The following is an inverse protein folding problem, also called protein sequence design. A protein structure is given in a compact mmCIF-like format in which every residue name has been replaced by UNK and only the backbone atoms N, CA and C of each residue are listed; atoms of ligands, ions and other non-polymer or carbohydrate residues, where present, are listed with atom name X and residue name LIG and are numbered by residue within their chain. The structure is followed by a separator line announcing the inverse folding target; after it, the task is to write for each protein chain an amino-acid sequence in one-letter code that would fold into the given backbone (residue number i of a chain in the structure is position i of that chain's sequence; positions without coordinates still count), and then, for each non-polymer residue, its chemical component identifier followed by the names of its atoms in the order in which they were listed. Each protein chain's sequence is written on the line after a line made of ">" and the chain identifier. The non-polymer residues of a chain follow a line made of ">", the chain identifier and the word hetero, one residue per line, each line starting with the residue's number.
data_IF_397699418994
#
_entry.id   IF_397699418994
#
_cell.length_a   1.000
_cell.length_b   1.000
_cell.length_c   1.000
_cell.angle_alpha   90.00
_cell.angle_beta   90.00
_cell.angle_gamma   90.00
#
_symmetry.space_group_name_H-M   'P 1'
#
loop_
_entity.id
_entity.type
_entity.pdbx_description
1 polymer ?
#
# COMPACT_ATOMS: atom_id res chain seq x y z
N UNK A 1 -60.70 -28.92 -2.18
CA UNK A 1 -58.96 -29.74 -1.67
C UNK A 1 -57.86 -28.84 -2.64
N UNK A 2 -58.13 -27.96 -2.98
CA UNK A 2 -57.01 -27.19 -3.75
C UNK A 2 -56.17 -26.28 -2.66
N UNK A 3 -56.54 -25.87 -0.96
CA UNK A 3 -55.34 -25.79 -0.05
C UNK A 3 -54.43 -26.52 0.18
N UNK A 4 -53.75 -27.54 -0.22
CA UNK A 4 -52.99 -28.62 0.35
C UNK A 4 -51.59 -28.47 -0.36
N UNK A 5 -51.95 -28.15 -1.95
CA UNK A 5 -50.60 -28.43 -2.84
C UNK A 5 -49.67 -26.94 -2.67
N UNK A 6 -50.42 -25.69 -2.46
CA UNK A 6 -49.66 -24.05 -2.16
C UNK A 6 -48.73 -24.39 -1.07
N UNK A 7 -49.01 -25.17 -0.28
CA UNK A 7 -48.37 -25.08 1.47
C UNK A 7 -46.29 -25.17 1.28
N UNK A 8 -46.29 -26.56 -0.01
CA UNK A 8 -44.77 -26.88 -0.23
C UNK A 8 -44.21 -25.66 -0.88
N UNK A 9 -44.59 -25.57 -2.05
CA UNK A 9 -44.24 -24.22 -2.74
C UNK A 9 -44.03 -23.23 -1.84
N UNK A 10 -44.63 -22.63 -1.33
CA UNK A 10 -44.36 -21.57 0.32
C UNK A 10 -43.17 -21.68 1.00
N UNK A 11 -43.13 -22.99 1.18
CA UNK A 11 -41.85 -23.27 2.47
C UNK A 11 -40.47 -23.11 1.13
N UNK A 12 -40.37 -24.13 0.49
CA UNK A 12 -39.80 -24.14 -0.30
C UNK A 12 -38.79 -22.38 -1.06
N UNK A 13 -40.20 -21.67 -1.17
CA UNK A 13 -39.89 -20.11 -2.05
C UNK A 13 -39.33 -19.34 -0.22
N UNK A 14 -39.65 -19.70 0.56
CA UNK A 14 -39.27 -19.15 1.38
C UNK A 14 -37.73 -19.85 2.34
N UNK A 15 -37.51 -20.59 2.52
CA UNK A 15 -35.75 -21.55 2.13
C UNK A 15 -35.00 -20.79 1.03
N UNK A 16 -35.52 -20.61 -0.31
CA UNK A 16 -34.69 -19.87 -1.11
C UNK A 16 -34.56 -18.64 -0.72
N UNK A 17 -35.51 -17.87 -0.25
CA UNK A 17 -35.37 -16.70 0.04
C UNK A 17 -34.33 -16.41 1.40
N UNK A 18 -34.92 -17.26 2.43
CA UNK A 18 -33.78 -16.91 3.47
C UNK A 18 -32.29 -17.47 3.35
N UNK A 19 -32.24 -18.29 2.09
CA UNK A 19 -30.85 -18.62 2.00
C UNK A 19 -30.07 -17.46 1.22
N UNK A 20 -30.89 -17.11 0.14
CA UNK A 20 -30.49 -15.48 -0.18
C UNK A 20 -30.33 -14.48 0.50
N UNK A 21 -31.36 -14.12 1.02
CA UNK A 21 -31.42 -13.04 2.69
C UNK A 21 -29.90 -13.70 3.26
N UNK A 22 -29.25 -14.79 3.49
CA UNK A 22 -28.15 -14.87 4.17
C UNK A 22 -27.19 -14.49 3.23
N UNK A 23 -26.84 -15.17 2.52
CA UNK A 23 -25.98 -14.89 1.38
C UNK A 23 -25.70 -13.07 1.34
N UNK A 24 -26.72 -12.45 0.66
CA UNK A 24 -26.82 -11.08 0.88
C UNK A 24 -26.22 -10.84 2.09
N UNK A 25 -26.40 -10.75 3.43
CA UNK A 25 -25.96 -10.05 4.65
C UNK A 25 -24.72 -10.87 4.65
N UNK A 26 -24.30 -11.94 4.09
CA UNK A 26 -22.46 -12.32 4.25
C UNK A 26 -21.70 -11.68 3.12
N UNK A 27 -22.60 -11.21 2.07
CA UNK A 27 -21.81 -10.81 1.13
C UNK A 27 -21.58 -8.73 1.67
N UNK A 28 -22.56 -8.68 2.39
CA UNK A 28 -22.18 -6.89 2.97
C UNK A 28 -21.38 -7.06 3.92
N UNK A 29 -21.84 -7.74 4.91
CA UNK A 29 -20.77 -8.00 6.65
C UNK A 29 -19.46 -8.47 5.98
N UNK A 30 -18.93 -9.40 4.67
CA UNK A 30 -17.22 -9.48 4.61
C UNK A 30 -17.04 -8.14 3.95
N UNK A 31 -17.68 -7.27 3.25
CA UNK A 31 -17.42 -5.56 2.59
C UNK A 31 -16.99 -4.56 3.56
N UNK A 32 -16.93 -4.69 5.02
CA UNK A 32 -16.39 -3.76 5.87
C UNK A 32 -15.47 -4.31 6.84
N UNK A 33 -14.77 -5.16 7.09
CA UNK A 33 -13.81 -5.73 7.92
C UNK A 33 -12.49 -4.85 7.50
N UNK A 34 -11.90 -4.17 6.23
CA UNK A 34 -10.96 -3.88 6.46
C UNK A 34 -10.92 -2.51 7.30
N UNK A 35 -10.52 -2.90 8.04
CA UNK A 35 -9.97 -1.69 9.69
C UNK A 35 -8.19 -1.51 8.63
N UNK A 36 -8.34 -0.30 8.49
CA UNK A 36 -7.10 0.14 7.83
C UNK A 36 -6.25 -0.17 9.24
N UNK A 37 -6.00 -1.40 9.23
CA UNK A 37 -4.24 -1.57 10.21
C UNK A 37 -2.89 -1.56 9.45
N UNK A 38 -2.72 -1.33 7.93
CA UNK A 38 -1.47 -0.88 7.79
C UNK A 38 -1.44 0.41 8.12
N UNK A 39 -0.32 0.35 8.72
CA UNK A 39 0.77 1.91 9.11
C UNK A 39 0.78 2.49 7.87
N UNK A 40 -0.49 3.52 7.98
CA UNK A 40 -0.19 4.41 6.54
C UNK A 40 1.25 4.84 6.42
N UNK A 41 2.40 4.51 5.48
CA UNK A 41 3.24 4.85 5.14
C UNK A 41 3.25 6.01 4.06
N UNK A 42 3.91 6.90 3.83
CA UNK A 42 4.19 8.06 2.92
C UNK A 42 5.48 7.97 2.37
N UNK A 43 5.48 8.34 1.11
CA UNK A 43 7.02 8.42 0.54
C UNK A 43 6.69 10.46 0.53
N UNK A 44 7.62 11.20 0.31
CA UNK A 44 7.79 12.39 -0.14
C UNK A 44 8.74 12.91 -0.90
N UNK A 45 8.64 13.26 -2.18
CA UNK A 45 9.76 13.94 -2.89
C UNK A 45 10.59 15.23 -2.34
N UNK A 46 11.47 15.59 -2.35
CA UNK A 46 12.09 16.32 -1.74
C UNK A 46 12.87 17.64 -2.86
N UNK A 47 12.33 19.03 -3.44
CA UNK A 47 12.93 19.65 -4.23
C UNK A 47 14.10 19.92 -3.85
N UNK A 48 15.28 19.35 -5.05
CA UNK A 48 16.52 19.25 -5.57
C UNK A 48 17.08 20.37 -5.65
N UNK A 49 16.16 21.35 -6.03
CA UNK A 49 16.83 22.60 -6.24
C UNK A 49 15.58 23.60 -6.33
N UNK A 50 15.87 25.01 -5.64
CA UNK A 50 14.97 26.48 -5.67
C UNK A 50 14.04 26.04 -6.72
N UNK A 51 13.38 25.32 -7.27
CA UNK A 51 12.22 25.33 -8.20
C UNK A 51 11.00 24.70 -7.31
N UNK A 52 9.97 26.06 -7.52
CA UNK A 52 8.51 25.87 -7.18
C UNK A 52 7.92 24.61 -7.65
N UNK A 53 8.69 23.67 -7.57
CA UNK A 53 7.79 22.32 -7.91
C UNK A 53 6.50 22.05 -6.55
N UNK A 54 5.39 21.68 -6.60
CA UNK A 54 4.68 21.36 -5.69
C UNK A 54 5.20 20.14 -4.77
N UNK A 55 5.52 19.54 -3.82
CA UNK A 55 5.67 18.76 -2.63
C UNK A 55 4.43 17.38 -3.36
N UNK A 56 5.35 16.27 -3.64
CA UNK A 56 4.40 15.01 -3.95
C UNK A 56 4.74 14.45 -3.04
N UNK A 57 3.42 13.71 -2.97
CA UNK A 57 3.25 12.41 -1.89
C UNK A 57 2.90 11.25 -2.23
N UNK A 58 3.33 10.24 -2.24
CA UNK A 58 2.26 9.21 -2.60
C UNK A 58 2.41 8.24 -1.40
N UNK A 59 1.09 7.80 -0.93
CA UNK A 59 0.66 6.82 0.41
C UNK A 59 1.16 5.75 -0.36
N UNK A 60 1.96 4.57 0.88
CA UNK A 60 2.21 3.21 0.24
C UNK A 60 1.38 2.40 1.03
N UNK A 61 0.53 1.40 0.27
CA UNK A 61 -0.53 0.84 1.52
C UNK A 61 0.38 -0.70 1.41
N UNK A 62 0.74 -1.32 0.16
CA UNK A 62 1.28 -2.52 0.01
C UNK A 62 2.71 -2.69 -0.66
N UNK A 63 3.21 -1.61 -1.89
CA UNK A 63 4.35 -2.04 -2.78
C UNK A 63 3.83 -0.90 -3.47
N UNK A 64 5.49 0.14 -3.65
CA UNK A 64 5.77 1.12 -4.43
C UNK A 64 6.86 0.99 -5.16
N UNK A 65 6.77 1.30 -6.30
CA UNK A 65 8.03 0.94 -7.26
C UNK A 65 8.59 3.24 -7.50
N UNK A 66 9.83 2.95 -7.57
CA UNK A 66 10.36 3.98 -8.10
C UNK A 66 11.79 3.86 -9.15
N UNK A 67 11.05 4.71 -10.03
CA UNK A 67 12.29 4.88 -11.20
C UNK A 67 11.88 6.04 -12.29
N UNK A 68 12.79 5.93 -13.24
CA UNK A 68 12.36 7.58 -14.08
C UNK A 68 11.49 6.72 -15.45
N UNK A 69 11.24 5.09 -15.17
CA UNK A 69 10.34 4.88 -16.55
C UNK A 69 8.73 4.98 -15.89
N UNK A 70 7.91 5.57 -16.57
CA UNK A 70 6.23 5.67 -16.03
C UNK A 70 5.81 4.22 -15.87
N UNK A 71 6.06 3.56 -15.77
CA UNK A 71 5.51 2.09 -15.57
C UNK A 71 6.04 2.00 -13.77
N UNK A 72 6.11 2.81 -13.46
CA UNK A 72 6.42 2.80 -11.62
C UNK A 72 5.35 3.84 -11.08
N UNK A 73 4.95 3.39 -9.74
CA UNK A 73 4.28 4.50 -9.31
C UNK A 73 4.63 5.78 -9.03
N UNK A 74 6.24 5.89 -8.56
CA UNK A 74 6.83 7.18 -8.18
C UNK A 74 7.53 7.20 -9.38
N UNK A 75 7.43 8.57 -10.50
CA UNK A 75 8.05 8.55 -11.41
C UNK A 75 9.35 10.05 -11.07
N UNK A 76 10.44 9.21 -11.29
CA UNK A 76 11.32 10.65 -10.67
C UNK A 76 12.35 10.77 -11.84
N UNK A 77 12.26 11.89 -12.59
CA UNK A 77 12.20 12.78 -13.33
C UNK A 77 14.10 12.79 -13.33
N UNK A 78 15.23 12.13 -13.07
CA UNK A 78 16.67 12.18 -13.01
C UNK A 78 17.02 11.37 -14.09
N UNK A 79 18.51 11.58 -14.95
CA UNK A 79 18.89 10.56 -15.66
C UNK A 79 20.10 9.99 -15.18
N UNK A 80 20.11 10.16 -13.45
CA UNK A 80 20.80 9.36 -12.66
C UNK A 80 20.53 7.83 -11.80
N UNK A 81 18.61 8.00 -12.54
CA UNK A 81 17.52 6.97 -11.92
C UNK A 81 17.68 6.21 -13.21
N UNK A 82 17.81 5.05 -12.53
CA UNK A 82 17.10 3.89 -13.67
C UNK A 82 15.40 3.21 -14.14
N UNK A 83 15.37 3.16 -15.12
CA UNK A 83 14.08 2.86 -15.11
C UNK A 83 13.38 2.19 -14.38
N UNK A 84 13.57 1.41 -13.84
CA UNK A 84 13.33 0.42 -12.72
C UNK A 84 14.49 1.04 -11.67
N UNK A 85 14.14 1.66 -10.78
CA UNK A 85 15.24 1.70 -9.47
C UNK A 85 15.06 0.38 -8.59
N UNK A 86 14.27 1.28 -7.90
CA UNK A 86 14.19 0.77 -6.61
C UNK A 86 12.63 0.17 -6.19
N UNK A 87 12.46 -0.37 -4.94
CA UNK A 87 11.26 -0.96 -4.48
C UNK A 87 10.78 -0.72 -3.17
N UNK A 88 9.65 -0.83 -3.07
CA UNK A 88 9.04 -0.22 -0.97
C UNK A 88 8.30 -1.33 -1.00
N UNK A 89 8.23 -2.21 -0.26
CA UNK A 89 7.05 -3.13 -0.20
C UNK A 89 6.93 -3.10 1.63
N UNK A 90 5.96 -3.61 2.16
CA UNK A 90 5.45 -4.32 3.14
C UNK A 90 5.49 -5.81 3.32
N UNK A 91 6.14 -6.15 4.38
CA UNK A 91 6.39 -7.56 4.54
C UNK A 91 6.16 -7.66 6.37
N UNK A 92 4.96 -8.20 6.90
CA UNK A 92 5.01 -8.50 8.49
C UNK A 92 4.65 -7.39 9.04
N UNK A 93 4.15 -6.39 8.50
CA UNK A 93 3.59 -4.74 9.11
C UNK A 93 5.34 -3.92 9.29
N UNK A 94 6.24 -4.20 8.79
CA UNK A 94 7.39 -3.39 8.40
C UNK A 94 7.77 -3.50 7.22
N UNK A 95 7.89 -2.13 6.91
CA UNK A 95 8.34 -1.58 5.44
C UNK A 95 9.44 -2.36 4.96
N UNK A 96 9.67 -2.13 3.91
CA UNK A 96 11.56 -2.93 3.31
C UNK A 96 11.35 -2.00 2.21
N UNK A 97 13.00 -2.02 1.97
CA UNK A 97 13.28 -1.44 0.20
C UNK A 97 14.17 -2.55 0.04
N UNK A 98 14.51 -2.31 -1.33
CA UNK A 98 14.93 -3.08 -2.08
C UNK A 98 14.96 -2.36 -3.78
N UNK A 99 16.65 -2.19 -3.65
CA UNK A 99 17.41 -1.83 -4.64
C UNK A 99 17.45 -2.61 -6.42
N UNK A 100 16.52 -2.56 -7.35
CA UNK A 100 16.25 -3.15 -8.61
C UNK A 100 17.23 -3.56 -9.32
N UNK A 101 18.86 -3.86 -9.00
CA UNK A 101 19.60 -3.52 -9.92
C UNK A 101 20.26 -2.35 -10.62
N UNK A 102 19.97 -1.46 -9.85
CA UNK A 102 20.03 -0.02 -10.47
C UNK A 102 21.45 0.58 -10.46
N UNK A 103 21.67 1.28 -12.00
CA UNK A 103 23.12 1.84 -12.24
C UNK A 103 23.97 2.78 -10.87
N UNK A 104 23.21 3.23 -10.56
CA UNK A 104 23.53 4.56 -9.53
C UNK A 104 23.57 4.22 -7.81
N UNK A 105 23.16 2.83 -7.59
CA UNK A 105 22.44 2.57 -6.14
C UNK A 105 21.46 3.24 -5.57
N UNK A 106 21.07 2.56 -4.60
CA UNK A 106 19.67 3.23 -3.50
C UNK A 106 20.50 3.83 -2.36
N UNK A 107 20.60 4.54 -1.43
CA UNK A 107 21.02 4.73 -0.27
C UNK A 107 19.72 4.95 0.35
N UNK A 108 20.02 4.56 1.73
CA UNK A 108 18.99 5.14 3.01
C UNK A 108 20.12 5.73 4.39
N UNK A 109 19.56 7.09 4.65
CA UNK A 109 20.43 7.36 5.31
C UNK A 109 21.50 7.62 5.17
N UNK A 110 22.36 7.54 3.88
CA UNK A 110 23.84 7.56 3.73
C UNK A 110 24.18 6.09 3.35
N UNK A 111 23.31 5.09 3.78
CA UNK A 111 24.09 3.58 3.60
C UNK A 111 23.78 3.17 2.54
N UNK A 112 24.39 2.40 2.08
CA UNK A 112 24.28 1.88 0.55
C UNK A 112 23.58 0.48 0.74
N UNK A 113 22.35 1.00 0.14
CA UNK A 113 21.74 -0.38 0.12
C UNK A 113 21.48 -1.83 -0.47
N UNK A 114 22.53 -2.74 0.08
CA UNK A 114 23.40 -3.97 -0.50
C UNK A 114 21.94 -5.19 -0.70
N UNK A 115 21.48 -5.01 -0.70
CA UNK A 115 19.92 -5.81 0.08
C UNK A 115 18.62 -5.64 0.23
N UNK A 116 17.57 -6.35 0.40
CA UNK A 116 16.34 -5.93 1.36
C UNK A 116 17.08 -5.00 2.55
N UNK A 117 16.62 -3.89 2.88
CA UNK A 117 16.77 -3.08 4.10
C UNK A 117 15.37 -2.97 4.59
N UNK A 118 15.23 -2.94 5.96
CA UNK A 118 14.31 -2.38 6.77
C UNK A 118 14.22 -0.81 6.79
N UNK A 119 12.90 0.12 6.83
CA UNK A 119 12.78 1.08 6.72
C UNK A 119 12.13 1.28 8.06
N UNK A 120 12.77 2.45 8.93
CA UNK A 120 12.12 2.44 10.16
C UNK A 120 11.36 3.94 10.07
N UNK A 121 10.64 4.28 10.97
CA UNK A 121 9.67 4.97 11.09
C UNK A 121 9.64 6.65 10.00
N UNK A 122 10.74 7.10 9.96
CA UNK A 122 11.51 7.96 8.81
C UNK A 122 12.83 7.56 8.19
N UNK A 123 12.87 7.12 7.28
CA UNK A 123 14.39 7.33 6.26
C UNK A 123 14.25 8.25 5.28
N UNK A 124 15.58 8.62 5.04
CA UNK A 124 16.29 9.78 3.97
C UNK A 124 16.41 8.59 3.04
N UNK A 125 16.03 8.43 1.84
CA UNK A 125 16.00 7.87 0.54
C UNK A 125 16.30 8.29 -0.79
N UNK A 126 17.86 7.93 -1.02
CA UNK A 126 18.65 8.96 -1.88
C UNK A 126 18.77 7.72 -3.13
N UNK A 127 18.18 8.61 -4.68
CA UNK A 127 17.93 7.67 -5.79
C UNK A 127 18.74 8.45 -7.13
N UNK A 128 19.52 8.31 -7.43
CA UNK A 128 20.17 8.98 -7.98
C UNK A 128 20.50 10.46 -7.81
N UNK A 129 19.82 11.26 -8.39
CA UNK A 129 20.22 12.59 -7.23
C UNK A 129 18.92 13.51 -6.43
N UNK A 130 17.85 11.94 -6.97
CA UNK A 130 16.40 12.60 -6.17
C UNK A 130 16.75 11.95 -4.52
N UNK A 131 15.79 13.06 -3.60
CA UNK A 131 16.18 12.54 -2.39
C UNK A 131 14.23 12.52 -1.86
N UNK A 132 13.99 11.11 -1.60
CA UNK A 132 12.43 10.78 -1.18
C UNK A 132 12.75 10.66 0.12
N UNK A 133 11.89 11.25 1.23
CA UNK A 133 11.47 10.88 2.92
C UNK A 133 10.60 9.95 3.02
N UNK A 134 10.98 8.70 2.95
CA UNK A 134 10.14 7.55 3.79
C UNK A 134 9.68 7.69 5.15
N UNK A 135 7.88 8.21 5.24
CA UNK A 135 7.18 8.42 6.77
C UNK A 135 6.47 7.50 7.11
N UNK A 136 6.18 7.00 7.92
CA UNK A 136 5.75 5.55 8.31
C UNK A 136 4.52 6.52 9.56
N UNK A 137 3.39 6.45 10.15
CA UNK A 137 2.63 7.04 11.43
C UNK A 137 2.65 5.33 12.10
N UNK A 138 3.69 5.02 12.78
CA UNK A 138 3.02 3.80 13.70
C UNK A 138 2.27 4.37 14.87
N UNK A 139 1.05 3.80 14.31
CA UNK A 139 -0.07 3.72 15.52
C UNK A 139 0.69 2.74 16.58
N UNK A 140 1.57 2.92 17.42
CA UNK A 140 1.74 2.22 18.78
C UNK A 140 0.27 2.73 20.00
N UNK A 141 -0.23 1.76 20.25
CA UNK A 141 -1.59 1.92 21.05
C UNK A 141 -0.31 3.17 22.25
N UNK A 142 -1.26 3.81 22.45
CA UNK A 142 -0.98 5.30 23.73
C UNK A 142 -1.35 3.87 24.77
N UNK A 143 0.06 3.39 25.37
CA UNK A 143 -0.40 2.52 26.84
C UNK A 143 -1.11 3.39 27.29
N UNK A 144 -2.25 3.23 28.18
CA UNK A 144 -3.19 3.05 28.91
C UNK A 144 -2.16 3.36 30.61
N UNK A 145 -1.58 4.44 30.62
CA UNK A 145 -0.65 4.79 32.23
C UNK A 145 -1.88 4.73 32.86
#
# INVERSE_FOLDING_TARGET
>A
MEKLVWWPVHMVFLGLLLAFLREAIRSITFGSDQEPTSPLAYLVELPVSGGEKPLQVWPIREKIRLGRGFGNDVVLDDPFVSINHARIYLDKKEYWLEDLGSTNCTYVNGELVSGPQRLRQVALITVGNAVVVFHTCSTSPVGKG
#
